data_IF_814952979442
#
_entry.id   IF_814952979442
#
_cell.length_a   1.000
_cell.length_b   1.000
_cell.length_c   1.000
_cell.angle_alpha   90.00
_cell.angle_beta   90.00
_cell.angle_gamma   90.00
#
_symmetry.space_group_name_H-M   'P 1'
#
loop_
_entity.id
_entity.type
_entity.pdbx_description
1 polymer ?
#
# COMPACT_ATOMS: atom_id res chain seq x y z
N UNK A 1 -29.82 25.00 -49.83
CA UNK A 1 -30.04 24.70 -48.39
C UNK A 1 -31.11 24.39 -47.47
N UNK A 2 -31.89 25.01 -47.66
CA UNK A 2 -33.66 24.41 -46.41
C UNK A 2 -33.56 22.82 -46.55
N UNK A 3 -33.43 22.48 -47.53
CA UNK A 3 -33.59 20.56 -47.46
C UNK A 3 -32.66 20.23 -46.81
N UNK A 4 -31.18 20.63 -46.68
CA UNK A 4 -30.09 20.21 -45.63
C UNK A 4 -30.61 20.11 -44.40
N UNK A 5 -30.92 21.35 -43.58
CA UNK A 5 -31.61 21.70 -42.24
C UNK A 5 -32.45 20.83 -41.82
N UNK A 6 -33.69 20.49 -42.76
CA UNK A 6 -34.98 19.95 -42.86
C UNK A 6 -34.45 18.16 -42.54
N UNK A 7 -33.30 18.26 -43.36
CA UNK A 7 -32.75 16.21 -43.16
C UNK A 7 -32.41 16.27 -41.58
N UNK A 8 -31.34 17.26 -41.15
CA UNK A 8 -30.68 17.20 -39.98
C UNK A 8 -32.31 17.10 -38.95
N UNK A 9 -33.13 17.83 -39.26
CA UNK A 9 -34.15 18.33 -37.92
C UNK A 9 -35.04 16.98 -37.84
N UNK A 10 -35.48 16.60 -39.38
CA UNK A 10 -35.97 15.14 -38.99
C UNK A 10 -35.35 13.63 -38.64
N UNK A 11 -33.87 13.79 -38.64
CA UNK A 11 -33.14 12.41 -39.01
C UNK A 11 -32.85 12.08 -37.13
N UNK A 12 -33.88 11.51 -36.49
CA UNK A 12 -33.81 10.75 -35.56
C UNK A 12 -33.05 9.52 -34.90
N UNK A 13 -32.21 8.87 -36.16
CA UNK A 13 -31.64 8.10 -36.21
C UNK A 13 -29.85 8.37 -35.44
N UNK A 14 -29.63 9.71 -36.01
CA UNK A 14 -28.13 10.37 -35.23
C UNK A 14 -28.42 10.92 -33.74
N UNK A 15 -29.93 11.19 -33.45
CA UNK A 15 -30.06 11.97 -31.89
C UNK A 15 -29.92 10.49 -31.09
N UNK A 16 -30.86 9.49 -31.14
CA UNK A 16 -30.79 8.43 -30.43
C UNK A 16 -29.32 7.63 -30.30
N UNK A 17 -28.48 7.18 -31.54
CA UNK A 17 -27.08 6.50 -31.24
C UNK A 17 -26.52 7.54 -30.50
N UNK A 18 -25.86 8.39 -30.76
CA UNK A 18 -25.35 9.88 -29.62
C UNK A 18 -25.64 9.48 -28.69
N UNK A 19 -26.96 9.76 -28.14
CA UNK A 19 -27.20 9.49 -26.60
C UNK A 19 -26.95 8.38 -25.49
N UNK A 20 -27.30 7.09 -26.43
CA UNK A 20 -27.26 5.74 -26.07
C UNK A 20 -25.92 5.29 -25.61
N UNK A 21 -25.19 5.97 -26.66
CA UNK A 21 -23.58 5.54 -26.70
C UNK A 21 -22.71 6.61 -25.16
N UNK A 22 -23.61 7.55 -25.41
CA UNK A 22 -22.60 9.06 -24.25
C UNK A 22 -23.02 7.57 -22.52
N UNK A 23 -24.57 7.64 -22.51
CA UNK A 23 -25.30 6.47 -21.81
C UNK A 23 -24.24 5.28 -21.28
N UNK A 24 -24.10 4.60 -22.50
CA UNK A 24 -23.00 3.04 -22.17
C UNK A 24 -21.61 3.38 -21.81
N UNK A 25 -21.18 4.29 -22.08
CA UNK A 25 -20.08 5.20 -22.30
C UNK A 25 -19.40 5.72 -20.79
N UNK A 26 -20.48 6.17 -19.82
CA UNK A 26 -20.42 7.01 -18.50
C UNK A 26 -20.45 5.90 -17.66
N UNK A 27 -21.62 4.93 -17.96
CA UNK A 27 -21.81 3.48 -16.58
C UNK A 27 -20.71 2.68 -17.22
N UNK A 28 -20.06 2.72 -17.80
CA UNK A 28 -18.58 2.01 -18.08
C UNK A 28 -17.45 2.41 -17.18
N UNK A 29 -17.15 3.75 -17.97
CA UNK A 29 -16.35 4.98 -17.41
C UNK A 29 -16.64 4.52 -15.42
N UNK A 30 -17.67 4.87 -15.02
CA UNK A 30 -18.00 5.01 -13.61
C UNK A 30 -17.71 3.36 -12.55
N UNK A 31 -17.85 2.43 -13.93
CA UNK A 31 -17.82 0.90 -13.00
C UNK A 31 -16.05 0.63 -13.18
N UNK A 32 -15.60 1.34 -14.08
CA UNK A 32 -13.81 1.26 -14.53
C UNK A 32 -13.04 1.58 -13.02
N UNK A 33 -13.26 2.83 -12.85
CA UNK A 33 -13.27 3.67 -11.98
C UNK A 33 -13.34 3.59 -10.81
N UNK A 34 -14.81 2.90 -10.03
CA UNK A 34 -14.81 2.09 -9.19
C UNK A 34 -13.72 0.64 -8.77
N UNK A 35 -13.93 -0.30 -9.69
CA UNK A 35 -13.34 -1.35 -10.05
C UNK A 35 -11.71 -1.40 -9.53
N UNK A 36 -11.24 -0.24 -10.59
CA UNK A 36 -9.42 0.71 -10.45
C UNK A 36 -9.47 0.78 -8.59
N UNK A 37 -10.25 1.60 -8.14
CA UNK A 37 -10.44 1.73 -7.00
C UNK A 37 -9.99 0.62 -5.89
N UNK A 38 -11.07 -0.01 -5.90
CA UNK A 38 -11.03 -1.59 -4.91
C UNK A 38 -9.85 -2.22 -5.51
N UNK A 39 -9.79 -2.36 -6.97
CA UNK A 39 -8.47 -3.15 -6.55
C UNK A 39 -6.73 -2.40 -6.29
N UNK A 40 -6.86 -0.97 -6.37
CA UNK A 40 -5.52 -0.46 -5.84
C UNK A 40 -6.05 -0.50 -3.99
N UNK A 41 -6.55 -0.21 -3.31
CA UNK A 41 -7.51 -1.12 -2.00
C UNK A 41 -6.81 -2.10 -1.78
N UNK A 42 -7.21 -3.36 -2.34
CA UNK A 42 -6.75 -4.21 -2.33
C UNK A 42 -5.56 -5.22 -2.25
N UNK A 43 -5.07 -4.32 -3.34
CA UNK A 43 -3.53 -4.51 -3.64
C UNK A 43 -2.49 -4.16 -2.32
N UNK A 44 -2.94 -2.73 -2.18
CA UNK A 44 -2.17 -2.24 -1.02
C UNK A 44 -2.31 -3.11 0.21
N UNK A 45 -3.76 -3.07 1.05
CA UNK A 45 -3.77 -3.95 1.76
C UNK A 45 -3.35 -5.42 2.04
N UNK A 46 -3.39 -6.23 1.10
CA UNK A 46 -2.67 -7.40 0.84
C UNK A 46 -0.20 -6.82 1.33
N UNK A 47 -0.24 -5.91 0.47
CA UNK A 47 0.96 -5.78 0.20
C UNK A 47 1.52 -5.36 1.83
N UNK A 48 0.52 -4.97 2.56
CA UNK A 48 0.67 -4.13 4.05
C UNK A 48 0.43 -5.10 4.71
N UNK A 49 -0.25 -6.60 4.58
CA UNK A 49 -0.47 -7.60 5.27
C UNK A 49 0.86 -8.67 5.19
N UNK A 50 1.42 -8.55 4.26
CA UNK A 50 2.90 -8.83 3.52
C UNK A 50 3.98 -7.87 4.61
N UNK A 51 3.94 -6.72 4.70
CA UNK A 51 4.92 -6.23 5.59
C UNK A 51 4.58 -6.51 6.61
N UNK A 52 3.93 -6.66 7.33
CA UNK A 52 3.82 -6.67 9.12
C UNK A 52 4.11 -8.18 9.54
N UNK A 53 3.68 -9.34 7.89
CA UNK A 53 4.16 -10.69 8.55
C UNK A 53 5.99 -10.28 8.91
N UNK A 54 6.99 -10.13 7.37
CA UNK A 54 7.92 -9.72 7.54
C UNK A 54 8.59 -9.37 9.27
N UNK A 55 7.11 -8.12 9.55
CA UNK A 55 7.80 -7.36 10.57
C UNK A 55 7.93 -8.16 12.05
N UNK A 56 6.59 -9.06 11.57
CA UNK A 56 6.64 -9.75 12.48
C UNK A 56 7.73 -11.39 13.17
N UNK A 57 8.27 -11.19 11.91
CA UNK A 57 9.84 -12.24 12.35
C UNK A 57 10.64 -11.57 13.66
N UNK A 58 11.12 -12.20 14.62
CA UNK A 58 11.71 -12.13 15.90
C UNK A 58 13.15 -11.64 14.71
N UNK A 59 13.55 -10.24 14.52
CA UNK A 59 15.12 -9.61 13.86
C UNK A 59 15.76 -9.38 15.42
N UNK A 60 15.66 -10.35 16.29
CA UNK A 60 16.76 -10.28 17.38
C UNK A 60 17.91 -11.41 17.27
N UNK A 61 19.25 -11.14 17.19
CA UNK A 61 20.47 -11.92 17.80
C UNK A 61 21.14 -11.87 18.48
N UNK A 62 21.75 -13.07 19.04
CA UNK A 62 22.71 -13.19 20.02
C UNK A 62 23.89 -14.53 19.84
N UNK A 63 24.59 -13.59 20.08
CA UNK A 63 26.18 -14.52 20.15
C UNK A 63 26.62 -14.62 21.22
N UNK A 64 27.11 -15.54 21.87
CA UNK A 64 27.63 -15.69 22.81
C UNK A 64 29.50 -15.91 22.85
N UNK A 65 30.19 -14.83 23.20
CA UNK A 65 31.55 -15.22 23.39
C UNK A 65 32.39 -16.03 24.11
N UNK A 66 33.27 -16.72 24.13
CA UNK A 66 33.92 -17.31 24.94
C UNK A 66 34.56 -17.02 26.20
N UNK A 67 34.77 -17.71 26.87
CA UNK A 67 34.91 -17.61 29.05
C UNK A 67 36.24 -18.66 28.98
N UNK A 68 37.42 -18.98 28.70
CA UNK A 68 38.29 -20.32 29.38
C UNK A 68 38.30 -20.25 30.68
N UNK A 69 38.07 -20.98 32.01
CA UNK A 69 38.05 -21.24 33.21
C UNK A 69 39.72 -21.90 33.18
N UNK A 70 40.42 -21.08 33.50
CA UNK A 70 41.97 -21.61 33.92
C UNK A 70 42.85 -20.49 33.24
N UNK A 71 43.33 -19.96 34.75
CA UNK A 71 44.40 -19.29 34.91
C UNK A 71 45.16 -18.17 34.15
N UNK A 72 44.29 -18.26 33.16
CA UNK A 72 44.56 -16.96 31.64
C UNK A 72 43.85 -15.96 31.26
N UNK A 73 43.79 -14.81 31.60
CA UNK A 73 42.61 -13.93 31.28
C UNK A 73 42.15 -14.08 29.90
N UNK A 74 41.73 -15.03 28.83
CA UNK A 74 40.95 -14.96 27.91
C UNK A 74 39.65 -14.70 27.84
N UNK A 75 39.19 -13.56 28.07
CA UNK A 75 37.51 -13.25 27.78
C UNK A 75 37.31 -12.68 26.31
N UNK A 76 35.99 -13.35 25.81
CA UNK A 76 35.70 -12.84 24.43
C UNK A 76 34.81 -12.43 24.99
N UNK A 77 34.25 -10.87 24.59
CA UNK A 77 32.96 -10.59 24.63
C UNK A 77 31.76 -10.82 23.63
N UNK A 78 30.32 -11.19 24.09
CA UNK A 78 29.60 -11.21 23.23
C UNK A 78 28.99 -10.31 22.83
N UNK A 79 27.91 -10.45 21.66
CA UNK A 79 26.93 -9.48 21.25
C UNK A 79 25.46 -9.56 20.88
N UNK A 80 24.79 -8.79 21.47
CA UNK A 80 23.09 -9.31 21.22
C UNK A 80 22.52 -7.56 20.72
N UNK A 81 21.78 -8.04 19.92
CA UNK A 81 21.17 -7.08 19.21
C UNK A 81 19.62 -7.70 19.81
N UNK A 82 18.84 -6.57 19.87
CA UNK A 82 16.95 -6.68 20.25
C UNK A 82 16.37 -5.87 19.68
N UNK A 83 16.10 -6.09 18.48
CA UNK A 83 14.85 -5.23 18.19
C UNK A 83 13.38 -5.25 18.40
N UNK A 84 13.04 -3.76 19.00
CA UNK A 84 12.18 -3.73 19.30
C UNK A 84 10.78 -2.91 18.65
N UNK A 85 9.55 -3.00 19.00
CA UNK A 85 8.44 -2.52 18.15
C UNK A 85 8.67 -0.62 18.16
N UNK A 86 8.93 -0.63 16.40
CA UNK A 86 9.24 0.80 16.04
C UNK A 86 7.66 1.34 15.66
N UNK A 87 7.87 2.75 15.33
CA UNK A 87 6.72 3.39 14.19
C UNK A 87 6.72 2.91 13.02
N UNK A 88 5.43 1.58 12.78
CA UNK A 88 5.63 1.27 11.74
C UNK A 88 5.47 0.15 11.89
N UNK A 89 5.66 -1.08 12.67
CA UNK A 89 6.04 -2.46 13.05
C UNK A 89 4.48 -2.83 13.27
N UNK A 90 2.83 -2.29 13.85
CA UNK A 90 1.76 -2.48 13.44
C UNK A 90 0.93 -3.35 12.42
N UNK A 91 0.26 -4.09 13.02
CA UNK A 91 -1.23 -4.07 11.24
C UNK A 91 -2.00 -3.13 11.31
N UNK A 92 -2.35 -2.37 10.28
CA UNK A 92 -2.58 -1.07 9.59
C UNK A 92 -2.05 0.06 10.05
N UNK A 93 -0.70 0.12 10.23
CA UNK A 93 -0.10 1.26 10.30
C UNK A 93 0.41 2.00 9.18
N UNK A 94 0.65 1.41 8.11
CA UNK A 94 0.86 2.02 6.69
C UNK A 94 -0.29 2.92 6.03
N UNK A 95 -0.54 3.43 6.87
CA UNK A 95 -1.50 4.86 6.61
C UNK A 95 -0.89 6.17 5.33
N UNK A 96 -1.72 6.51 4.98
CA UNK A 96 -1.64 7.44 3.98
C UNK A 96 -0.96 8.54 4.40
N UNK A 97 -0.23 8.82 5.23
CA UNK A 97 0.40 10.29 6.02
C UNK A 97 1.67 10.35 5.75
N UNK A 98 1.42 11.53 5.68
CA UNK A 98 2.77 11.77 5.11
C UNK A 98 3.89 11.52 6.13
N UNK A 99 5.43 10.90 5.21
CA UNK A 99 6.46 10.54 6.59
C UNK A 99 6.96 11.06 7.73
N UNK A 100 6.64 10.82 8.59
CA UNK A 100 6.80 11.27 9.80
C UNK A 100 8.59 10.81 10.11
N UNK A 101 9.24 11.49 10.49
CA UNK A 101 10.57 11.10 11.32
C UNK A 101 10.38 10.44 12.25
N UNK A 102 11.17 8.95 12.41
CA UNK A 102 10.49 8.45 13.99
C UNK A 102 10.74 9.16 15.16
N UNK A 103 10.05 9.26 15.74
CA UNK A 103 9.65 10.34 16.92
C UNK A 103 10.49 9.02 17.84
N UNK A 104 11.89 9.16 18.06
CA UNK A 104 12.57 8.16 19.55
C UNK A 104 12.16 8.55 20.27
N UNK A 105 10.95 8.13 20.62
CA UNK A 105 10.49 8.06 22.45
C UNK A 105 11.66 8.50 22.90
N UNK A 106 12.25 9.64 23.58
CA UNK A 106 13.14 9.59 25.26
C UNK A 106 12.01 9.22 25.79
N UNK A 107 12.32 7.92 25.94
CA UNK A 107 13.26 7.37 27.99
C UNK A 107 13.51 5.98 27.67
N UNK A 108 15.05 6.19 28.31
CA UNK A 108 16.01 5.28 29.07
C UNK A 108 17.27 4.51 28.59
#
# INVERSE_FOLDING_TARGET
MKNLCTRFYNDEAGFVVSAELILVSTITVLALVCGLSEVAYGINGELEDVGAAFGSLNQSFCFSGFSTCGCKNNKSSGSCFTDHTDLCDGQNDIQSMAPTGEQGGNNW
#
